data_IF_339971250362
#
_entry.id   IF_339971250362
#
_cell.length_a   1.000
_cell.length_b   1.000
_cell.length_c   1.000
_cell.angle_alpha   90.00
_cell.angle_beta   90.00
_cell.angle_gamma   90.00
#
_symmetry.space_group_name_H-M   'P 1'
#
loop_
_entity.id
_entity.type
_entity.pdbx_description
1 polymer ?
#
# COMPACT_ATOMS: atom_id res chain seq x y z
N UNK A 1 -25.51 11.84 -19.12
CA UNK A 1 -24.24 11.52 -18.39
C UNK A 1 -23.46 9.71 -18.85
N UNK A 2 -23.43 9.87 -19.46
CA UNK A 2 -22.39 8.44 -19.90
C UNK A 2 -21.69 7.93 -18.91
N UNK A 3 -21.82 7.02 -17.58
CA UNK A 3 -20.83 7.11 -16.88
C UNK A 3 -19.28 6.21 -18.04
N UNK A 4 -18.38 7.00 -18.25
CA UNK A 4 -17.13 6.06 -18.26
C UNK A 4 -16.61 4.97 -17.58
N UNK A 5 -16.76 4.23 -17.87
CA UNK A 5 -16.04 2.65 -17.66
C UNK A 5 -15.12 3.21 -17.17
N UNK A 6 -14.17 2.91 -16.27
CA UNK A 6 -12.61 2.88 -15.45
C UNK A 6 -12.24 2.11 -16.48
N UNK A 7 -10.66 2.35 -16.71
CA UNK A 7 -9.81 1.09 -17.91
C UNK A 7 -9.79 -0.14 -17.00
N UNK A 8 -10.29 -1.01 -17.20
CA UNK A 8 -9.94 -2.54 -16.67
C UNK A 8 -8.88 -2.78 -16.00
N UNK A 9 -7.74 -2.37 -16.23
CA UNK A 9 -6.37 -2.73 -15.89
C UNK A 9 -6.29 -1.53 -14.37
N UNK A 10 -7.27 -0.15 -14.45
CA UNK A 10 -6.82 0.38 -13.11
C UNK A 10 -7.99 -0.49 -11.99
N UNK A 11 -8.98 -1.17 -12.29
CA UNK A 11 -9.87 -1.99 -11.77
C UNK A 11 -8.92 -2.93 -11.19
N UNK A 12 -8.38 -3.78 -11.61
CA UNK A 12 -7.31 -4.83 -11.34
C UNK A 12 -6.77 -4.55 -9.96
N UNK A 13 -5.94 -2.80 -10.20
CA UNK A 13 -5.13 -2.58 -8.89
C UNK A 13 -5.78 -2.18 -7.49
N UNK A 14 -6.73 -2.27 -7.48
CA UNK A 14 -7.82 -2.18 -6.34
C UNK A 14 -8.30 -3.42 -6.16
N UNK A 15 -8.38 -4.50 -6.88
CA UNK A 15 -9.13 -5.82 -6.79
C UNK A 15 -7.82 -6.30 -5.67
N UNK A 16 -6.64 -6.30 -5.91
CA UNK A 16 -5.22 -6.92 -5.56
C UNK A 16 -5.33 -7.12 -4.20
N UNK A 17 -5.66 -5.90 -3.27
CA UNK A 17 -5.04 -6.04 -1.98
C UNK A 17 -6.80 -5.97 -1.16
N UNK A 18 -7.79 -6.52 -1.97
CA UNK A 18 -9.14 -7.22 -1.24
C UNK A 18 -8.85 -8.31 -1.44
N UNK A 19 -8.31 -8.95 -2.73
CA UNK A 19 -8.00 -10.49 -3.08
C UNK A 19 -7.12 -10.99 -1.97
N UNK A 20 -6.53 -10.29 -1.86
CA UNK A 20 -5.17 -10.56 -0.36
C UNK A 20 -5.46 -10.61 0.73
N UNK A 21 -6.55 -9.37 1.23
CA UNK A 21 -6.73 -9.44 2.41
C UNK A 21 -8.07 -10.62 2.58
N UNK A 22 -9.22 -11.27 1.49
CA UNK A 22 -9.81 -12.43 1.63
C UNK A 22 -9.25 -13.60 2.04
N UNK A 23 -7.97 -13.84 1.05
CA UNK A 23 -7.18 -14.91 1.43
C UNK A 23 -6.54 -14.93 2.23
N UNK A 24 -6.27 -14.40 3.53
CA UNK A 24 -5.73 -13.96 4.62
C UNK A 24 -6.77 -14.50 5.82
N UNK A 25 -7.64 -13.71 5.04
CA UNK A 25 -9.08 -13.70 5.95
C UNK A 25 -9.71 -15.03 6.19
N UNK A 26 -9.78 -15.77 4.83
CA UNK A 26 -10.40 -17.03 4.70
C UNK A 26 -9.20 -18.02 5.05
N UNK A 27 -7.92 -17.50 4.90
CA UNK A 27 -7.18 -18.64 6.27
C UNK A 27 -7.27 -18.81 7.76
N UNK A 28 -7.56 -17.28 7.89
CA UNK A 28 -7.62 -17.36 9.24
C UNK A 28 -8.85 -18.28 9.90
N UNK A 29 -10.01 -17.76 9.31
CA UNK A 29 -11.03 -18.21 9.49
C UNK A 29 -11.53 -19.65 9.11
N UNK A 30 -10.68 -20.49 8.05
CA UNK A 30 -10.26 -21.94 8.03
C UNK A 30 -9.75 -22.41 9.47
N UNK A 31 -8.61 -21.99 9.95
CA UNK A 31 -7.75 -22.06 10.92
C UNK A 31 -8.54 -22.17 12.53
N UNK A 32 -9.58 -21.43 12.25
CA UNK A 32 -10.35 -21.03 13.50
C UNK A 32 -11.78 -21.86 13.53
N UNK A 33 -12.14 -22.07 12.46
CA UNK A 33 -13.47 -23.21 12.28
C UNK A 33 -12.79 -24.27 12.89
N UNK A 34 -11.54 -24.78 12.21
CA UNK A 34 -11.30 -26.35 11.90
C UNK A 34 -11.31 -26.48 13.70
N UNK A 35 -9.97 -25.33 14.20
CA UNK A 35 -10.24 -25.85 15.68
C UNK A 35 -11.09 -26.10 16.69
N UNK A 36 -11.73 -25.10 16.41
CA UNK A 36 -12.86 -24.62 17.26
C UNK A 36 -14.06 -25.40 17.01
N UNK A 37 -14.52 -25.89 15.66
CA UNK A 37 -15.41 -26.89 15.22
C UNK A 37 -15.60 -28.14 14.67
N UNK A 38 -13.97 -28.26 14.37
CA UNK A 38 -14.04 -29.68 13.86
C UNK A 38 -13.46 -30.31 15.24
N UNK A 39 -11.86 -29.71 16.05
CA UNK A 39 -11.93 -30.06 16.66
C UNK A 39 -12.07 -30.01 18.24
N UNK A 40 -13.14 -29.33 18.33
CA UNK A 40 -13.88 -28.89 19.68
C UNK A 40 -12.81 -28.22 20.59
N UNK A 41 -12.34 -27.43 20.20
CA UNK A 41 -10.97 -26.87 20.80
C UNK A 41 -10.05 -27.51 21.78
N UNK A 42 -9.38 -28.78 21.03
CA UNK A 42 -8.55 -29.82 21.20
C UNK A 42 -7.22 -29.21 22.14
N UNK A 43 -6.85 -29.32 23.40
CA UNK A 43 -5.67 -28.87 24.07
C UNK A 43 -4.50 -29.36 22.63
N UNK A 44 -3.96 -28.29 21.84
CA UNK A 44 -2.21 -28.94 21.15
C UNK A 44 -1.54 -29.49 21.68
N UNK A 45 -0.35 -29.91 20.95
CA UNK A 45 1.03 -29.93 21.83
C UNK A 45 1.51 -28.84 22.34
N UNK A 46 1.96 -28.05 21.61
CA UNK A 46 2.28 -26.68 22.06
C UNK A 46 2.05 -25.72 23.05
N UNK A 47 0.70 -25.79 23.29
CA UNK A 47 -0.19 -25.70 24.14
C UNK A 47 0.90 -26.12 25.93
N UNK A 48 0.67 -24.56 26.31
CA UNK A 48 0.90 -24.97 27.89
C UNK A 48 -0.42 -25.70 28.85
N UNK A 49 0.39 -26.73 29.99
CA UNK A 49 -1.15 -26.74 30.55
C UNK A 49 -2.28 -26.38 31.29
N UNK A 50 -2.09 -24.99 31.26
CA UNK A 50 -2.83 -23.70 31.74
C UNK A 50 -3.36 -22.70 30.50
N UNK A 51 -3.80 -23.21 29.55
CA UNK A 51 -3.76 -22.89 28.03
C UNK A 51 -4.87 -23.12 27.87
N UNK A 52 -5.82 -22.41 27.47
CA UNK A 52 -7.32 -22.77 26.73
C UNK A 52 -7.16 -22.47 25.29
N UNK A 53 -6.39 -21.31 24.89
CA UNK A 53 -6.92 -20.57 23.85
C UNK A 53 -5.63 -20.85 22.93
N UNK A 54 -5.61 -21.62 21.75
CA UNK A 54 -4.37 -21.60 20.42
C UNK A 54 -3.72 -20.85 19.93
N UNK A 55 -2.91 -20.29 19.59
CA UNK A 55 -1.76 -19.50 18.84
C UNK A 55 -2.78 -19.47 17.96
N UNK A 56 -2.52 -18.93 16.69
CA UNK A 56 -3.13 -19.00 15.12
C UNK A 56 -1.71 -19.68 14.45
N UNK A 57 -0.51 -19.57 15.44
CA UNK A 57 0.62 -19.90 14.77
C UNK A 57 0.75 -21.54 15.05
N UNK A 58 0.10 -22.02 16.16
CA UNK A 58 0.59 -23.51 16.27
C UNK A 58 -0.76 -24.44 15.34
N UNK A 59 -1.96 -23.98 15.04
CA UNK A 59 -3.02 -24.26 14.47
C UNK A 59 -2.47 -24.36 13.20
N UNK A 60 -1.97 -23.30 12.05
CA UNK A 60 -0.96 -22.85 11.47
C UNK A 60 0.42 -24.06 10.84
N UNK A 61 0.71 -24.46 12.27
CA UNK A 61 2.19 -25.15 12.16
C UNK A 61 2.13 -26.83 11.63
N UNK A 62 0.72 -27.02 12.61
CA UNK A 62 0.24 -29.03 12.47
C UNK A 62 -0.15 -29.31 10.79
N UNK A 63 -1.41 -29.96 11.39
CA UNK A 63 -2.41 -30.31 10.29
C UNK A 63 -2.80 -29.40 9.54
N UNK A 64 -2.91 -27.96 9.49
CA UNK A 64 -3.33 -27.07 8.85
C UNK A 64 -1.88 -26.62 7.57
N UNK A 65 -0.81 -27.03 8.06
CA UNK A 65 0.59 -26.33 7.38
C UNK A 65 0.13 -26.02 6.13
N UNK A 66 -0.16 -27.28 5.42
CA UNK A 66 -0.39 -26.51 3.66
C UNK A 66 -1.25 -25.60 3.76
N UNK A 67 -2.50 -25.63 4.28
CA UNK A 67 -3.05 -24.66 4.23
C UNK A 67 -2.65 -22.77 4.16
N UNK A 68 -1.52 -22.84 5.63
CA UNK A 68 -0.92 -21.96 6.02
C UNK A 68 0.20 -21.40 4.85
N UNK A 69 0.92 -22.08 4.73
CA UNK A 69 2.04 -22.36 3.57
C UNK A 69 1.38 -21.25 2.12
N UNK A 70 0.27 -22.06 1.35
CA UNK A 70 -0.85 -22.05 0.73
C UNK A 70 -1.19 -20.63 0.56
N UNK A 71 -1.63 -20.31 1.76
CA UNK A 71 -2.96 -19.03 1.83
C UNK A 71 -1.58 -17.94 2.06
N UNK A 72 -1.05 -18.37 3.20
CA UNK A 72 0.30 -16.85 3.58
C UNK A 72 0.83 -16.85 2.10
N UNK A 73 1.26 -17.65 1.70
CA UNK A 73 2.42 -16.84 0.49
C UNK A 73 1.66 -15.70 -0.06
N UNK A 74 0.54 -16.70 -0.44
CA UNK A 74 -0.56 -16.24 -1.55
C UNK A 74 -0.82 -14.11 -1.05
N UNK A 75 -1.13 -14.66 0.30
CA UNK A 75 -1.62 -13.11 0.42
C UNK A 75 -0.49 -12.62 0.81
N UNK A 76 1.03 -12.96 1.25
CA UNK A 76 2.21 -11.78 1.00
C UNK A 76 2.50 -11.54 -0.15
N UNK A 77 2.78 -12.56 -1.22
CA UNK A 77 2.90 -12.12 -2.74
C UNK A 77 2.10 -10.81 -3.49
N UNK A 78 0.78 -11.34 -3.16
CA UNK A 78 -0.28 -10.57 -3.57
C UNK A 78 -0.20 -8.62 -2.87
N UNK A 79 -0.07 -9.11 -1.59
CA UNK A 79 -0.22 -7.70 -1.44
C UNK A 79 1.07 -6.95 -1.08
N UNK A 80 2.89 -8.10 -1.34
CA UNK A 80 3.66 -7.22 -1.88
C UNK A 80 3.71 -6.19 -3.14
N UNK A 81 2.86 -7.21 -4.24
CA UNK A 81 2.34 -6.43 -5.55
C UNK A 81 2.54 -5.14 -5.48
N UNK A 82 1.26 -4.84 -4.10
CA UNK A 82 0.56 -3.65 -4.09
C UNK A 82 1.84 -2.26 -3.94
N UNK A 83 2.59 -2.36 -3.00
CA UNK A 83 3.69 -1.47 -3.16
C UNK A 83 4.31 -1.23 -4.17
N UNK A 84 4.73 -2.10 -5.27
CA UNK A 84 5.62 -2.53 -6.91
C UNK A 84 4.38 -1.69 -7.72
N UNK A 85 3.17 -1.59 -7.07
CA UNK A 85 2.14 -1.64 -8.50
C UNK A 85 2.10 0.29 -8.15
N UNK A 86 2.02 0.77 -6.94
CA UNK A 86 1.85 1.76 -6.47
C UNK A 86 3.16 2.81 -6.88
N UNK A 87 4.20 2.28 -6.87
CA UNK A 87 5.46 2.76 -7.18
C UNK A 87 5.25 3.23 -8.69
N UNK A 88 5.25 1.86 -9.41
CA UNK A 88 4.96 2.28 -10.88
C UNK A 88 3.71 3.41 -11.48
N UNK A 89 2.61 3.32 -10.74
CA UNK A 89 1.32 3.89 -11.06
C UNK A 89 2.09 5.15 -10.12
N UNK A 90 2.60 5.89 -9.56
CA UNK A 90 3.32 6.78 -9.36
C UNK A 90 4.02 7.36 -10.75
N UNK A 91 4.65 6.63 -11.15
CA UNK A 91 6.10 6.63 -12.14
C UNK A 91 5.30 7.04 -13.05
N UNK A 92 4.37 6.46 -13.69
CA UNK A 92 3.64 6.84 -14.86
C UNK A 92 2.40 8.06 -14.88
N UNK A 93 2.62 8.42 -13.69
CA UNK A 93 1.46 10.04 -13.55
C UNK A 93 0.04 9.43 -13.54
N UNK A 94 -0.16 8.10 -13.31
CA UNK A 94 -0.99 7.64 -13.28
C UNK A 94 -2.48 7.88 -11.97
N UNK A 95 -1.51 7.66 -10.68
CA UNK A 95 -1.69 9.08 -9.42
C UNK A 95 -0.77 9.61 -9.33
N UNK A 96 -0.78 10.87 -8.02
CA UNK A 96 -0.07 11.74 -7.57
C UNK A 96 1.71 11.37 -7.70
N UNK A 97 1.99 11.99 -8.79
CA UNK A 97 3.76 12.22 -8.89
C UNK A 97 4.43 12.35 -8.32
N UNK A 98 5.56 11.71 -7.80
CA UNK A 98 6.81 11.89 -6.60
C UNK A 98 7.31 12.77 -7.36
N UNK A 99 7.22 14.26 -6.18
CA UNK A 99 8.02 15.34 -6.77
C UNK A 99 9.53 15.55 -6.31
N UNK A 100 9.88 14.75 -5.55
CA UNK A 100 10.63 15.02 -4.72
C UNK A 100 11.98 13.48 -4.81
N UNK A 101 13.21 13.77 -4.88
CA UNK A 101 14.33 12.19 -4.67
C UNK A 101 13.72 11.83 -3.46
N UNK A 102 13.57 11.99 -2.68
CA UNK A 102 13.49 11.78 -1.19
C UNK A 102 12.22 10.74 -1.25
N UNK A 103 11.14 11.36 -1.49
CA UNK A 103 10.29 10.18 -1.84
C UNK A 103 10.14 9.23 -2.45
N UNK A 104 10.73 9.13 -3.74
CA UNK A 104 11.43 7.45 -4.97
C UNK A 104 12.41 6.57 -3.68
N UNK A 105 13.25 7.44 -2.91
CA UNK A 105 13.73 6.49 -1.60
C UNK A 105 12.69 6.00 -0.69
N UNK A 106 11.81 6.81 -0.19
CA UNK A 106 11.08 6.13 0.57
C UNK A 106 10.29 5.24 0.24
N UNK A 107 9.52 5.01 -1.41
CA UNK A 107 8.85 4.47 -1.91
C UNK A 107 9.84 3.13 -2.03
N UNK A 108 10.98 2.98 -2.18
CA UNK A 108 11.78 2.04 -2.93
C UNK A 108 12.36 1.30 -1.32
N UNK A 109 12.29 2.29 -0.10
CA UNK A 109 12.84 1.21 0.97
C UNK A 109 11.18 0.70 1.77
N UNK A 110 10.31 1.24 1.69
CA UNK A 110 8.65 0.35 1.62
C UNK A 110 8.94 -0.81 0.97
N UNK A 111 9.39 -0.92 -0.40
CA UNK A 111 8.92 -2.17 -1.23
C UNK A 111 10.14 -3.19 -0.55
N UNK A 112 11.39 -2.37 -0.10
CA UNK A 112 12.60 -3.39 0.31
C UNK A 112 11.95 -3.77 1.88
N UNK A 113 11.34 -3.47 2.56
CA UNK A 113 10.79 -3.74 3.88
C UNK A 113 9.75 -4.82 3.93
N UNK A 114 8.86 -4.35 3.12
CA UNK A 114 7.67 -5.34 2.61
C UNK A 114 8.45 -6.62 1.72
N UNK A 115 9.37 -6.53 1.19
CA UNK A 115 10.04 -8.03 0.80
C UNK A 115 10.59 -8.57 1.89
N UNK A 116 11.16 -7.97 2.88
CA UNK A 116 11.73 -8.64 4.04
C UNK A 116 10.69 -9.39 4.66
N UNK A 117 9.19 -8.63 4.98
CA UNK A 117 8.11 -9.16 5.84
C UNK A 117 7.73 -10.42 5.12
N UNK A 118 7.60 -10.41 3.87
CA UNK A 118 6.90 -11.17 3.00
C UNK A 118 7.96 -12.49 3.36
N UNK A 119 9.25 -12.53 3.05
CA UNK A 119 9.84 -14.16 2.84
C UNK A 119 10.37 -14.26 4.74
N UNK A 120 9.76 -13.29 5.68
CA UNK A 120 9.55 -13.63 6.66
C UNK A 120 8.69 -14.30 7.05
N UNK A 121 7.59 -14.56 6.78
CA UNK A 121 6.07 -14.94 6.50
C UNK A 121 6.25 -16.30 5.70
N UNK A 122 6.66 -16.61 4.66
CA UNK A 122 6.87 -17.42 3.75
C UNK A 122 7.93 -18.57 4.62
N UNK A 123 8.80 -18.00 5.40
CA UNK A 123 9.66 -18.98 6.08
C UNK A 123 8.94 -19.05 7.15
N UNK A 124 8.34 -18.38 8.08
CA UNK A 124 7.20 -18.97 9.27
C UNK A 124 6.80 -19.77 8.86
N UNK A 125 5.67 -20.12 7.50
CA UNK A 125 4.69 -20.53 7.63
C UNK A 125 5.32 -22.13 6.88
N UNK A 126 6.58 -22.37 6.40
CA UNK A 126 7.33 -23.52 6.11
C UNK A 126 7.91 -24.10 7.56
N UNK A 127 8.58 -23.48 8.51
CA UNK A 127 9.36 -23.49 9.89
C UNK A 127 8.07 -23.92 11.05
N UNK A 128 7.94 -24.89 10.78
CA UNK A 128 7.05 -25.97 12.18
C UNK A 128 7.03 -24.59 13.72
N UNK A 129 6.71 -24.51 14.59
CA UNK A 129 6.90 -24.17 15.82
C UNK A 129 7.32 -25.30 16.86
N UNK A 130 6.89 -26.64 16.42
CA UNK A 130 7.71 -27.75 17.60
C UNK A 130 9.06 -27.91 17.59
N UNK A 131 9.38 -27.79 16.10
CA UNK A 131 10.76 -28.39 15.47
C UNK A 131 11.67 -27.16 15.73
N UNK A 132 11.19 -25.90 15.46
CA UNK A 132 11.95 -24.54 15.31
C UNK A 132 11.43 -23.51 15.89
N UNK A 133 10.67 -23.21 17.38
CA UNK A 133 10.23 -22.56 17.83
C UNK A 133 10.74 -21.04 17.91
N UNK A 134 11.92 -21.11 18.02
CA UNK A 134 13.15 -19.74 17.88
C UNK A 134 13.42 -19.25 16.42
N UNK A 135 12.97 -20.32 15.29
CA UNK A 135 13.57 -19.72 14.13
C UNK A 135 11.85 -19.22 13.59
N UNK A 136 10.73 -20.06 14.17
CA UNK A 136 9.24 -19.62 13.89
C UNK A 136 9.21 -18.05 14.19
N UNK A 137 9.47 -18.01 16.05
CA UNK A 137 9.55 -16.70 16.50
C UNK A 137 10.41 -15.53 15.84
N UNK A 138 11.45 -15.84 15.14
CA UNK A 138 12.32 -14.43 14.59
C UNK A 138 11.62 -14.03 13.17
N UNK A 139 11.42 -15.33 12.58
CA UNK A 139 10.64 -14.98 11.84
C UNK A 139 9.47 -14.61 11.89
N UNK A 140 8.33 -14.59 13.11
CA UNK A 140 7.31 -13.82 13.07
C UNK A 140 8.00 -12.08 13.14
N UNK A 141 8.94 -11.81 14.12
CA UNK A 141 9.19 -10.71 14.53
C UNK A 141 9.41 -10.12 12.98
N UNK A 142 10.20 -10.42 12.37
CA UNK A 142 10.83 -10.06 10.75
C UNK A 142 9.26 -9.59 9.99
N UNK A 143 8.15 -10.97 10.36
CA UNK A 143 7.33 -10.66 9.35
C UNK A 143 6.97 -8.51 9.96
N UNK A 144 6.38 -9.32 11.01
CA UNK A 144 5.97 -8.11 11.83
C UNK A 144 6.19 -6.61 11.70
N UNK A 145 7.79 -6.44 11.97
CA UNK A 145 8.85 -5.27 11.65
C UNK A 145 8.93 -5.05 10.39
N UNK A 146 9.09 -6.09 8.87
CA UNK A 146 9.03 -5.48 7.71
C UNK A 146 7.97 -4.63 7.61
N UNK A 147 6.83 -5.08 7.89
CA UNK A 147 5.66 -4.48 7.03
C UNK A 147 4.99 -3.25 7.68
N UNK A 148 5.34 -2.96 9.58
CA UNK A 148 5.22 -1.81 10.11
C UNK A 148 6.07 -0.58 9.30
N UNK A 149 7.30 -0.91 9.44
CA UNK A 149 8.56 -0.43 8.59
C UNK A 149 8.12 -0.10 7.75
N UNK A 150 7.53 -1.02 5.96
CA UNK A 150 6.92 -0.58 5.04
C UNK A 150 6.10 0.56 5.29
N UNK A 151 5.29 0.06 6.29
CA UNK A 151 4.05 0.86 6.33
C UNK A 151 4.49 2.70 6.89
N UNK A 152 5.29 2.58 7.93
CA UNK A 152 5.57 3.82 8.13
C UNK A 152 6.76 4.77 7.05
N UNK A 153 7.22 4.13 6.12
CA UNK A 153 7.88 4.55 4.71
C UNK A 153 6.57 4.89 4.21
N UNK A 154 5.75 4.37 3.97
CA UNK A 154 4.47 5.13 2.68
C UNK A 154 3.85 5.92 3.61
N UNK A 155 3.66 6.27 4.85
CA UNK A 155 2.71 6.99 5.73
C UNK A 155 4.16 8.40 5.34
N UNK A 156 5.17 7.98 5.68
CA UNK A 156 6.16 9.35 5.70
C UNK A 156 6.08 9.98 4.32
N UNK A 157 6.31 9.49 2.72
CA UNK A 157 5.69 9.67 1.81
C UNK A 157 4.44 10.24 1.70
N UNK A 158 3.38 10.12 1.89
CA UNK A 158 2.56 10.44 2.17
C UNK A 158 2.07 11.73 2.50
N UNK A 159 2.81 11.77 3.65
CA UNK A 159 2.85 12.82 4.58
C UNK A 159 3.01 13.92 4.03
N UNK A 160 4.32 14.04 3.17
CA UNK A 160 5.30 14.64 2.36
C UNK A 160 4.74 15.19 0.68
N UNK A 161 3.68 13.65 0.40
CA UNK A 161 3.33 14.61 -0.63
C UNK A 161 2.07 14.94 -0.59
N UNK A 162 0.96 14.97 0.73
CA UNK A 162 0.28 15.07 0.96
C UNK A 162 0.31 16.67 1.38
N UNK A 163 1.42 17.54 1.77
CA UNK A 163 1.69 18.95 1.77
C UNK A 163 1.64 19.61 0.34
N UNK A 164 2.01 19.14 -0.41
CA UNK A 164 1.86 19.52 -2.15
C UNK A 164 0.88 19.64 -2.50
N UNK A 165 -0.26 18.43 -2.08
CA UNK A 165 -1.39 18.12 -2.92
C UNK A 165 -2.31 18.19 -2.22
N UNK A 166 -2.54 19.47 -1.37
CA UNK A 166 -3.28 19.79 -0.41
C UNK A 166 -4.84 20.03 -0.72
N UNK A 167 -5.24 19.59 -2.10
CA UNK A 167 -6.51 19.64 -2.60
C UNK A 167 -7.32 18.19 -2.35
N UNK A 168 -6.00 17.06 -2.56
CA UNK A 168 -6.73 15.50 -2.74
C UNK A 168 -7.07 15.04 -1.00
N UNK A 169 -8.24 14.86 -1.02
CA UNK A 169 -8.77 14.39 0.91
C UNK A 169 -8.55 13.28 0.53
N UNK A 170 -8.98 12.00 -0.38
CA UNK A 170 -8.20 10.91 -0.09
C UNK A 170 -7.35 10.34 0.04
N UNK A 171 -5.95 11.16 -0.41
CA UNK A 171 -4.84 10.57 0.01
C UNK A 171 -4.39 11.11 1.43
N UNK A 172 -5.04 11.97 2.10
CA UNK A 172 -5.40 12.43 3.56
C UNK A 172 -6.27 10.94 4.38
N UNK A 173 -7.36 10.52 3.74
CA UNK A 173 -7.77 9.68 4.55
C UNK A 173 -7.25 8.10 4.60
N UNK A 174 -6.40 8.02 3.23
CA UNK A 174 -5.68 6.86 2.93
C UNK A 174 -4.55 7.45 4.16
N UNK A 175 -3.84 8.33 4.45
CA UNK A 175 -2.95 8.71 5.25
C UNK A 175 -3.26 8.10 6.96
N UNK A 176 -4.74 8.57 7.03
CA UNK A 176 -4.89 8.88 8.56
C UNK A 176 -5.45 7.43 8.72
N UNK A 177 -6.14 6.75 8.35
CA UNK A 177 -6.54 4.84 8.20
C UNK A 177 -5.33 3.86 8.27
N UNK A 178 -3.72 3.97 7.58
CA UNK A 178 -2.89 3.30 7.53
C UNK A 178 -1.84 4.34 8.82
N UNK A 179 -2.15 5.53 9.23
CA UNK A 179 -1.45 5.77 10.77
C UNK A 179 -2.21 5.15 11.63
N UNK A 180 -3.38 5.29 11.63
CA UNK A 180 -4.28 4.41 12.94
C UNK A 180 -3.83 2.80 13.15
N UNK A 181 -3.85 2.40 11.69
CA UNK A 181 -3.21 1.16 12.00
C UNK A 181 -1.40 0.63 12.54
N UNK A 182 -0.95 1.32 11.70
CA UNK A 182 0.53 1.49 12.96
C UNK A 182 0.45 1.34 14.02
N UNK A 183 -0.17 3.02 14.63
CA UNK A 183 -0.37 2.71 16.32
C UNK A 183 -1.10 1.37 16.60
N UNK A 184 -2.30 1.18 15.90
CA UNK A 184 -2.70 0.32 16.50
C UNK A 184 -1.92 -1.34 16.82
N UNK A 185 -1.60 -1.90 15.71
CA UNK A 185 -0.63 -2.65 15.28
C UNK A 185 0.46 -2.61 15.95
N UNK A 186 1.14 -2.06 16.34
CA UNK A 186 2.35 -1.66 16.98
C UNK A 186 2.00 -1.87 18.60
N UNK A 187 0.98 -1.37 19.16
CA UNK A 187 0.60 -1.19 20.19
C UNK A 187 0.12 -2.69 20.40
N UNK A 188 -0.59 -3.12 19.71
CA UNK A 188 -0.96 -5.35 20.11
C UNK A 188 0.43 -5.93 19.78
N UNK A 189 0.80 -5.49 19.18
CA UNK A 189 2.12 -6.54 18.85
C UNK A 189 3.16 -6.43 20.07
N UNK A 190 3.65 -5.40 20.45
CA UNK A 190 4.45 -4.96 22.35
C UNK A 190 3.36 -5.54 23.19
N UNK A 191 1.94 -5.97 23.25
CA UNK A 191 1.07 -6.51 24.40
C UNK A 191 1.10 -7.71 23.95
N UNK A 192 1.46 -8.22 22.75
CA UNK A 192 1.49 -9.69 22.49
C UNK A 192 2.92 -9.83 23.04
N UNK A 193 3.88 -9.26 22.64
CA UNK A 193 5.37 -9.81 22.86
C UNK A 193 5.43 -9.82 24.59
N UNK A 194 4.91 -8.99 25.12
CA UNK A 194 4.96 -9.03 27.00
C UNK A 194 4.18 -9.78 27.37
N UNK A 195 3.00 -10.17 26.79
CA UNK A 195 2.31 -10.97 27.41
C UNK A 195 2.58 -12.31 27.40
N UNK A 196 3.43 -12.73 26.07
CA UNK A 196 3.78 -13.82 25.74
C UNK A 196 5.30 -13.83 26.92
N UNK A 197 6.55 -13.11 27.20
CA UNK A 197 7.16 -13.15 27.77
C UNK A 197 6.68 -13.32 29.33
N UNK A 198 5.59 -12.68 29.90
CA UNK A 198 4.80 -12.84 31.19
C UNK A 198 4.30 -14.53 31.08
N UNK A 199 4.41 -15.36 30.20
CA UNK A 199 3.80 -16.62 30.08
C UNK A 199 1.94 -16.36 30.14
N UNK A 200 1.60 -15.47 29.97
CA UNK A 200 0.16 -15.24 30.26
C UNK A 200 -0.63 -15.82 28.90
N UNK A 201 -0.20 -16.33 28.59
CA UNK A 201 -0.45 -17.26 27.07
C UNK A 201 -1.88 -16.93 25.86
N UNK A 202 -3.06 -17.18 27.57
CA UNK A 202 -4.50 -17.08 26.59
C UNK A 202 -4.43 -15.48 26.28
N UNK A 203 -4.16 -14.22 27.33
CA UNK A 203 -4.19 -13.26 26.34
C UNK A 203 -3.24 -13.34 25.44
N UNK A 204 -2.03 -13.79 25.64
CA UNK A 204 -1.53 -13.69 24.20
C UNK A 204 -1.65 -13.71 23.07
N UNK A 205 -2.31 -15.31 23.43
CA UNK A 205 -3.25 -15.79 22.13
C UNK A 205 -4.18 -14.92 21.64
N UNK A 206 -5.60 -14.17 22.37
CA UNK A 206 -6.31 -13.30 21.62
C UNK A 206 -5.62 -12.45 21.48
N UNK A 207 -4.17 -11.51 21.36
CA UNK A 207 -3.91 -10.68 20.98
C UNK A 207 -3.04 -11.17 19.53
N UNK A 208 -3.05 -12.34 19.56
CA UNK A 208 -2.59 -12.60 18.13
C UNK A 208 -3.71 -13.05 17.03
N UNK A 209 -4.87 -13.58 17.78
CA UNK A 209 -5.74 -13.42 16.75
C UNK A 209 -6.43 -11.97 16.60
N UNK A 210 -6.37 -11.23 17.43
CA UNK A 210 -7.09 -9.89 17.20
C UNK A 210 -5.89 -8.64 16.09
N UNK A 211 -4.75 -8.98 16.21
CA UNK A 211 -3.47 -8.47 15.20
C UNK A 211 -4.16 -8.80 14.19
N UNK A 212 -3.88 -10.69 13.96
CA UNK A 212 -3.96 -11.00 12.49
C UNK A 212 -5.50 -11.05 11.86
N UNK A 213 -6.67 -10.70 12.55
CA UNK A 213 -8.01 -10.15 12.07
C UNK A 213 -7.99 -8.64 11.50
N UNK A 214 -7.40 -7.81 12.31
CA UNK A 214 -6.97 -6.33 12.20
C UNK A 214 -5.94 -5.94 10.91
N UNK A 215 -5.31 -7.10 11.02
CA UNK A 215 -4.54 -7.01 9.40
C UNK A 215 -4.83 -7.10 8.45
N UNK A 216 -6.19 -8.16 8.01
CA UNK A 216 -7.15 -7.97 6.74
C UNK A 216 -7.41 -6.44 6.80
N UNK A 217 -8.39 -5.61 7.27
CA UNK A 217 -8.47 -4.31 7.28
C UNK A 217 -7.38 -3.59 7.07
N UNK A 218 -6.22 -2.92 7.77
CA UNK A 218 -5.28 -3.31 7.33
C UNK A 218 -4.84 -3.48 5.52
N UNK A 219 -4.51 -4.51 5.23
CA UNK A 219 -4.35 -4.75 3.80
C UNK A 219 -5.61 -4.22 2.96
N UNK A 220 -6.46 -4.68 2.96
CA UNK A 220 -7.81 -3.91 2.51
C UNK A 220 -7.68 -2.39 2.52
N UNK A 221 -7.54 -1.97 3.51
CA UNK A 221 -6.75 0.00 3.57
C UNK A 221 -5.82 0.16 2.19
N UNK A 222 -5.34 -0.60 1.55
CA UNK A 222 -4.36 -0.12 0.67
C UNK A 222 -5.35 0.21 -1.03
N UNK A 223 -6.86 -0.61 -0.76
CA UNK A 223 -7.71 -0.36 -2.42
C UNK A 223 -7.57 1.14 -2.26
N UNK A 224 -7.75 1.95 -1.17
CA UNK A 224 -8.33 3.28 -1.33
C UNK A 224 -6.98 3.90 -2.10
N UNK A 225 -6.06 3.55 -2.31
CA UNK A 225 -4.58 4.43 -2.47
C UNK A 225 -4.96 4.08 -4.26
N UNK A 226 -5.37 3.25 -4.80
CA UNK A 226 -6.10 3.23 -6.29
C UNK A 226 -7.49 3.47 -6.58
N UNK A 227 -8.20 3.70 -5.51
CA UNK A 227 -9.22 4.78 -5.99
C UNK A 227 -8.90 6.12 -7.36
N UNK A 228 -7.96 6.87 -6.91
CA UNK A 228 -7.52 7.98 -7.93
C UNK A 228 -7.33 7.33 -9.17
N UNK A 229 -6.93 6.55 -9.59
CA UNK A 229 -6.25 5.64 -10.79
C UNK A 229 -7.70 4.92 -11.78
N UNK A 230 -8.80 4.64 -10.82
CA UNK A 230 -10.06 4.57 -11.36
C UNK A 230 -10.50 5.80 -12.29
N UNK A 231 -10.25 6.79 -11.39
CA UNK A 231 -11.01 7.90 -11.97
C UNK A 231 -10.53 9.19 -12.19
N UNK A 232 -9.55 8.65 -13.22
CA UNK A 232 -8.53 10.03 -13.44
C UNK A 232 -8.02 10.31 -15.20
N UNK A 233 -9.32 10.21 -15.55
CA UNK A 233 -9.65 10.09 -17.10
C UNK A 233 -9.59 11.44 -17.35
N UNK A 234 -9.83 12.42 -16.39
CA UNK A 234 -9.74 13.63 -16.00
C UNK A 234 -8.12 14.59 -15.62
N UNK A 235 -7.52 13.69 -15.16
CA UNK A 235 -6.38 14.44 -14.35
C UNK A 235 -5.46 14.68 -14.89
N UNK A 236 -4.70 12.77 -15.63
CA UNK A 236 -3.89 13.01 -16.72
C UNK A 236 -3.30 14.38 -17.55
N UNK A 237 -4.90 14.36 -18.34
CA UNK A 237 -4.50 15.29 -19.63
C UNK A 237 -4.34 16.69 -18.90
N UNK A 238 -5.18 17.40 -17.67
CA UNK A 238 -4.63 18.79 -16.77
C UNK A 238 -3.31 18.84 -16.48
N UNK A 239 -2.29 17.74 -15.27
CA UNK A 239 -1.44 17.64 -15.40
C UNK A 239 -0.20 17.92 -16.65
N UNK A 240 -0.65 17.19 -17.67
CA UNK A 240 0.14 17.76 -18.83
C UNK A 240 0.07 18.67 -19.30
N UNK A 241 -0.96 19.28 -19.80
CA UNK A 241 -1.29 20.62 -19.87
C UNK A 241 -1.15 21.64 -19.56
N UNK A 242 -0.42 21.48 -18.03
CA UNK A 242 -0.27 22.42 -16.96
C UNK A 242 1.37 22.26 -17.29
N UNK A 243 1.79 21.23 -17.15
CA UNK A 243 3.43 21.16 -17.32
C UNK A 243 3.95 21.81 -18.96
N UNK A 244 2.71 20.82 -19.95
CA UNK A 244 2.79 21.79 -21.32
C UNK A 244 3.30 23.42 -21.29
N UNK A 245 2.19 23.91 -20.90
CA UNK A 245 1.88 25.03 -20.37
C UNK A 245 3.63 26.18 -20.21
N UNK A 246 3.55 25.22 -18.44
CA UNK A 246 4.58 25.97 -17.85
C UNK A 246 5.51 25.63 -19.03
N UNK A 247 6.09 24.68 -19.35
CA UNK A 247 7.35 24.52 -20.54
C UNK A 247 7.30 25.54 -21.32
N UNK A 248 6.16 25.70 -22.24
CA UNK A 248 5.93 26.73 -23.38
C UNK A 248 5.96 28.24 -22.93
N UNK A 249 5.58 28.47 -21.51
CA UNK A 249 6.24 29.87 -20.84
C UNK A 249 7.62 29.90 -20.56
N UNK A 250 8.43 28.67 -20.01
CA UNK A 250 9.48 28.96 -19.75
C UNK A 250 10.17 28.97 -21.57
N UNK A 251 10.14 28.37 -22.35
CA UNK A 251 10.76 28.25 -23.45
C UNK A 251 10.82 29.60 -24.47
N UNK A 252 9.26 30.21 -24.08
CA UNK A 252 8.72 31.78 -24.64
C UNK A 252 9.78 33.00 -23.71
N UNK A 253 9.54 32.83 -22.58
CA UNK A 253 11.02 33.60 -21.78
C UNK A 253 12.51 33.67 -22.24
N UNK A 254 12.92 32.27 -22.55
CA UNK A 254 14.25 32.14 -23.21
C UNK A 254 14.47 32.46 -24.79
N UNK A 255 13.26 32.63 -25.57
CA UNK A 255 13.59 33.18 -26.44
C UNK A 255 13.33 34.92 -26.95
N UNK A 256 13.37 35.18 -25.20
CA UNK A 256 13.55 36.85 -25.26
C UNK A 256 11.74 37.37 -25.19
N UNK A 257 10.87 36.73 -24.97
CA UNK A 257 9.86 37.06 -24.22
C UNK A 257 9.54 37.47 -22.89
N UNK A 258 10.25 38.24 -21.74
CA UNK A 258 10.04 38.26 -20.36
C UNK A 258 8.46 38.18 -20.32
N UNK A 259 7.46 38.78 -20.97
CA UNK A 259 5.75 38.45 -20.55
C UNK A 259 5.65 36.83 -20.87
N UNK A 260 6.57 36.07 -21.41
CA UNK A 260 6.13 34.73 -21.65
C UNK A 260 5.00 34.52 -23.07
N UNK A 261 4.60 33.64 -23.23
CA UNK A 261 3.93 32.94 -24.94
C UNK A 261 2.71 34.20 -24.90
N UNK A 262 1.83 35.45 -23.80
CA UNK A 262 0.82 36.00 -23.92
C UNK A 262 1.90 37.03 -25.12
N UNK A 263 2.79 37.14 -24.66
CA UNK A 263 3.50 38.38 -25.30
C UNK A 263 4.51 37.60 -26.58
N UNK A 264 4.81 36.48 -26.91
CA UNK A 264 4.94 36.25 -28.13
C UNK A 264 3.97 35.94 -28.85
N UNK A 265 2.71 35.65 -28.63
CA UNK A 265 1.40 35.68 -29.54
C UNK A 265 1.19 36.74 -29.74
N UNK A 266 1.12 37.65 -29.16
CA UNK A 266 0.86 39.15 -29.34
C UNK A 266 1.93 40.20 -30.26
N UNK A 267 3.05 39.45 -30.36
CA UNK A 267 4.29 40.16 -30.87
C UNK A 267 3.93 39.07 -32.75
N UNK A 268 3.99 37.59 -32.57
CA UNK A 268 3.49 37.26 -33.99
C UNK A 268 2.22 37.48 -34.51
N UNK A 269 1.06 37.91 -33.63
CA UNK A 269 -0.20 38.94 -34.00
C UNK A 269 -0.61 39.77 -34.73
N UNK A 270 0.37 41.15 -34.12
CA UNK A 270 0.61 42.26 -34.23
C UNK A 270 1.33 42.33 -36.08
N UNK A 271 1.99 41.20 -36.07
CA UNK A 271 2.94 41.18 -37.75
C UNK A 271 2.15 41.12 -38.61
N UNK A 272 1.12 39.98 -38.83
CA UNK A 272 0.20 39.70 -39.65
C UNK A 272 -0.91 40.83 -40.11
N UNK A 273 -0.97 42.18 -39.66
CA UNK A 273 -1.64 43.40 -39.82
C UNK A 273 -1.09 44.22 -40.57
N UNK A 274 0.15 44.11 -41.19
CA UNK A 274 0.92 45.53 -41.56
C UNK A 274 1.10 45.56 -42.97
N UNK A 275 0.43 44.53 -43.81
CA UNK A 275 0.84 44.25 -45.18
C UNK A 275 -0.41 44.27 -45.81
N UNK A 276 -1.60 45.67 -46.00
CA UNK A 276 -2.32 45.78 -46.77
C UNK A 276 -2.86 46.79 -47.36
N UNK A 277 -2.11 48.27 -47.58
CA UNK A 277 -2.52 48.88 -48.22
C UNK A 277 -1.62 49.94 -49.36
N UNK A 278 -0.55 49.13 -50.28
CA UNK A 278 0.10 50.04 -51.00
C UNK A 278 -0.54 50.28 -52.80
N UNK A 279 -1.78 50.71 -52.86
CA UNK A 279 -2.06 50.90 -54.54
C UNK A 279 -1.12 51.92 -55.03
N UNK A 280 0.01 51.46 -55.50
CA UNK A 280 0.47 52.23 -57.18
C UNK A 280 -0.52 52.27 -58.31
N UNK A 281 -0.73 53.35 -58.16
CA UNK A 281 -1.63 54.31 -59.76
C UNK A 281 -0.73 54.82 -60.64
N UNK A 282 -0.13 54.21 -61.50
CA UNK A 282 0.03 54.95 -62.74
C UNK A 282 -0.93 55.56 -63.45
#
# INVERSE_FOLDING_TARGET
MAGVKAPWWATIYVIVPIFSGFVWLGMLLGMLLWWTVKEHSVHLVPMDANQHIAYISDIGAHQLQPLFIAMGTTTVVSFTTVFVTERWLRHRGTIARNTSMFQKILSGLAIIFAIIGMIGLIILTCRNDIKYSKTHDACLVVFIAGYILSAIFVCWEYQRLGIHYRQHRILRISFWIKLAFIFVELGLAIAFGVLSDKENYNPAAVCEWVISLIYTFYVWSYAIDFIPAIRTRHYASKETEIDMAEGMESESRMRGYPGGLAQEEAAYGSTGVARGHESRNF
#
